data_IF_147886807082
#
_entry.id   IF_147886807082
#
_cell.length_a   1.000
_cell.length_b   1.000
_cell.length_c   1.000
_cell.angle_alpha   90.00
_cell.angle_beta   90.00
_cell.angle_gamma   90.00
#
_symmetry.space_group_name_H-M   'P 1'
#
loop_
_entity.id
_entity.type
_entity.pdbx_description
1 polymer ?
#
# COMPACT_ATOMS: atom_id res chain seq x y z
N UNK A 1 -20.40 -3.91 5.93
CA UNK A 1 -19.11 -3.61 4.67
C UNK A 1 -17.94 -4.42 5.67
N UNK A 2 -17.13 -5.34 4.52
CA UNK A 2 -16.15 -6.09 4.73
C UNK A 2 -14.97 -6.11 4.38
N UNK A 3 -13.97 -5.41 5.26
CA UNK A 3 -13.05 -5.00 5.28
C UNK A 3 -11.79 -6.12 4.85
N UNK A 4 -12.11 -7.45 5.48
CA UNK A 4 -11.26 -8.15 4.76
C UNK A 4 -10.96 -8.58 2.91
N UNK A 5 -12.26 -7.95 2.77
CA UNK A 5 -11.89 -7.94 1.05
C UNK A 5 -10.91 -6.82 0.34
N UNK A 6 -11.30 -5.32 1.00
CA UNK A 6 -10.68 -4.29 0.64
C UNK A 6 -8.86 -4.38 0.66
N UNK A 7 -8.40 -5.24 2.09
CA UNK A 7 -7.42 -5.48 2.08
C UNK A 7 -6.95 -6.32 1.02
N UNK A 8 -7.52 -7.18 0.59
CA UNK A 8 -6.96 -8.14 -0.16
C UNK A 8 -6.69 -7.33 -1.83
N UNK A 9 -7.71 -6.62 -1.94
CA UNK A 9 -7.61 -6.06 -3.03
C UNK A 9 -6.86 -5.32 -3.24
N UNK A 10 -5.93 -4.39 -2.20
CA UNK A 10 -5.29 -3.36 -2.15
C UNK A 10 -3.52 -3.77 -1.54
N UNK A 11 -3.94 -5.15 -1.36
CA UNK A 11 -2.56 -5.93 -1.37
C UNK A 11 -1.03 -5.85 -1.92
N UNK A 12 -0.10 -6.11 -1.40
CA UNK A 12 1.17 -6.13 -2.28
C UNK A 12 1.31 -6.99 -3.14
N UNK A 13 0.71 -8.15 -3.09
CA UNK A 13 0.57 -9.13 -4.09
C UNK A 13 -0.23 -8.61 -5.30
N UNK A 14 -1.69 -7.60 -5.34
CA UNK A 14 -2.05 -7.26 -6.38
C UNK A 14 -1.59 -6.37 -7.17
N UNK A 15 -0.55 -5.68 -6.22
CA UNK A 15 0.26 -4.71 -6.56
C UNK A 15 1.32 -4.61 -8.10
N UNK A 16 1.81 -6.20 -7.06
CA UNK A 16 3.25 -6.85 -8.10
C UNK A 16 2.46 -7.53 -9.23
N UNK A 17 1.39 -8.06 -8.76
CA UNK A 17 0.68 -8.96 -9.96
C UNK A 17 0.39 -7.62 -10.87
N UNK A 18 -0.16 -6.40 -10.80
CA UNK A 18 -0.14 -5.69 -12.22
C UNK A 18 0.89 -5.33 -12.44
N UNK A 19 2.65 -5.31 -11.87
CA UNK A 19 3.40 -4.30 -12.66
C UNK A 19 4.11 -5.85 -13.43
N UNK A 20 3.55 -6.96 -13.05
CA UNK A 20 4.25 -8.59 -14.01
C UNK A 20 3.46 -8.85 -14.89
N UNK A 21 1.90 -8.24 -14.98
CA UNK A 21 1.01 -8.43 -16.47
C UNK A 21 0.95 -7.57 -16.86
N UNK A 22 1.62 -5.75 -16.65
CA UNK A 22 1.49 -4.94 -17.70
C UNK A 22 1.46 -5.03 -19.37
N UNK A 23 3.09 -5.75 -18.84
CA UNK A 23 3.28 -5.70 -19.97
C UNK A 23 2.53 -7.18 -21.24
N UNK A 24 1.93 -7.43 -20.74
CA UNK A 24 0.95 -9.12 -21.00
C UNK A 24 -0.31 -8.59 -21.70
N UNK A 25 -0.78 -7.74 -20.63
CA UNK A 25 -2.28 -7.46 -20.81
C UNK A 25 -2.50 -5.27 -20.86
N UNK A 26 -3.10 -5.28 -22.19
CA UNK A 26 -2.55 -3.84 -22.77
C UNK A 26 -3.69 -2.66 -21.97
N UNK A 27 -4.72 -3.61 -20.78
CA UNK A 27 -5.60 -2.82 -20.04
C UNK A 27 -4.83 -2.12 -19.07
N UNK A 28 -3.51 -2.67 -18.67
CA UNK A 28 -2.49 -2.83 -17.32
C UNK A 28 -1.41 -1.52 -18.01
N UNK A 29 -1.63 -1.17 -18.75
CA UNK A 29 -0.32 -0.83 -19.33
C UNK A 29 0.20 0.89 -19.05
N UNK A 30 -0.86 0.91 -18.01
CA UNK A 30 -1.04 2.61 -17.70
C UNK A 30 -1.28 3.01 -15.72
N UNK A 31 -1.23 0.87 -15.21
CA UNK A 31 -1.52 0.89 -14.68
C UNK A 31 -0.83 1.02 -13.03
N UNK A 32 0.51 2.25 -13.21
CA UNK A 32 1.15 2.73 -12.20
C UNK A 32 0.77 2.90 -11.19
N UNK A 33 -0.10 4.27 -11.37
CA UNK A 33 -0.64 5.10 -10.16
C UNK A 33 -1.49 3.92 -9.64
N UNK A 34 -1.81 3.18 -10.14
CA UNK A 34 -3.20 1.77 -9.20
C UNK A 34 -1.68 0.96 -8.46
N UNK A 35 -0.73 0.78 -9.10
CA UNK A 35 0.31 -0.04 -8.44
C UNK A 35 0.63 0.54 -7.29
N UNK A 36 1.23 1.84 -7.53
CA UNK A 36 1.42 3.11 -6.25
C UNK A 36 0.13 3.22 -5.06
N UNK A 37 -0.43 3.17 -5.65
CA UNK A 37 -1.89 3.66 -4.79
C UNK A 37 -2.14 1.92 -3.30
N UNK A 38 -2.38 0.99 -4.12
CA UNK A 38 -1.75 0.05 -3.62
C UNK A 38 -0.73 -0.21 -2.67
N UNK A 39 0.20 -0.22 -3.26
CA UNK A 39 1.35 0.16 -2.50
C UNK A 39 1.78 0.64 -1.21
N UNK A 40 0.56 1.68 -1.34
CA UNK A 40 0.53 2.87 -0.43
C UNK A 40 -0.23 2.53 1.09
N UNK A 41 -2.36 2.22 0.33
CA UNK A 41 -3.08 1.96 1.02
C UNK A 41 -2.24 0.69 1.84
N UNK A 42 -1.77 -0.64 1.53
CA UNK A 42 -0.98 -1.86 1.82
C UNK A 42 -0.37 -1.27 3.17
N UNK A 43 0.81 -0.29 2.85
CA UNK A 43 1.66 -0.03 4.09
C UNK A 43 0.85 1.01 5.46
N UNK A 44 0.08 1.67 4.89
CA UNK A 44 -0.88 2.53 5.68
C UNK A 44 -1.72 1.81 6.63
N UNK A 45 -1.84 1.22 6.13
CA UNK A 45 -3.00 -0.08 6.45
C UNK A 45 -2.64 -0.70 7.59
N UNK A 46 -0.66 -1.69 6.75
CA UNK A 46 -0.31 -2.49 8.06
C UNK A 46 0.64 -1.49 8.90
N UNK A 47 0.58 -0.65 8.81
CA UNK A 47 1.54 0.68 9.69
C UNK A 47 0.16 0.85 10.95
N UNK A 48 -0.76 1.04 10.64
CA UNK A 48 -2.00 1.24 11.35
C UNK A 48 -2.29 0.20 11.86
N UNK A 49 -1.88 -0.95 11.64
CA UNK A 49 -2.84 -2.63 12.31
C UNK A 49 -1.51 -3.15 12.90
N UNK A 50 -0.50 -2.46 13.22
CA UNK A 50 0.63 -3.17 13.97
C UNK A 50 0.26 -3.49 15.06
N UNK A 51 0.23 -4.93 15.38
CA UNK A 51 -0.69 -5.18 16.81
C UNK A 51 1.17 -5.62 17.76
N UNK A 52 2.28 -5.16 17.83
CA UNK A 52 3.59 -5.00 18.73
C UNK A 52 3.25 -3.94 19.67
N UNK A 53 2.71 -4.28 20.88
CA UNK A 53 2.12 -3.31 21.65
C UNK A 53 3.56 -1.99 22.08
N UNK A 54 4.61 -2.02 21.21
CA UNK A 54 5.10 -0.66 21.68
C UNK A 54 5.47 0.30 20.05
N UNK A 55 4.92 0.27 18.74
CA UNK A 55 4.65 0.42 17.49
C UNK A 55 3.52 1.00 17.00
N UNK A 56 3.45 1.88 17.94
CA UNK A 56 1.95 2.92 17.15
C UNK A 56 3.02 4.11 16.29
N UNK A 57 2.06 4.12 14.77
CA UNK A 57 2.92 5.71 14.15
C UNK A 57 3.03 6.77 15.62
N UNK A 58 4.34 6.74 15.82
CA UNK A 58 5.04 7.55 17.00
C UNK A 58 5.51 9.12 15.83
N UNK A 59 6.09 10.07 16.66
CA UNK A 59 6.84 11.08 15.69
C UNK A 59 8.08 10.42 15.63
N UNK A 60 8.71 9.86 15.95
CA UNK A 60 10.14 9.07 16.06
C UNK A 60 9.82 7.92 15.02
N UNK A 61 8.77 7.08 14.70
CA UNK A 61 8.65 6.20 14.41
C UNK A 61 9.09 5.94 12.95
N UNK A 62 9.45 4.76 11.98
CA UNK A 62 10.22 4.64 10.70
C UNK A 62 8.65 4.99 10.07
N UNK A 63 7.78 4.40 10.21
CA UNK A 63 6.09 4.83 9.58
C UNK A 63 5.67 6.22 9.75
N UNK A 64 6.30 7.18 10.58
CA UNK A 64 5.39 8.36 10.17
C UNK A 64 6.56 9.04 9.43
N UNK A 65 7.77 8.85 9.22
CA UNK A 65 8.34 9.42 8.64
C UNK A 65 8.38 9.16 6.94
N UNK A 66 8.17 8.31 6.50
CA UNK A 66 7.47 7.36 5.24
C UNK A 66 6.36 7.90 4.89
N UNK A 67 5.19 8.08 5.98
CA UNK A 67 3.85 8.59 5.56
C UNK A 67 4.15 10.37 5.59
N UNK A 68 4.97 11.07 6.07
CA UNK A 68 5.36 12.90 5.98
C UNK A 68 6.35 12.96 4.28
N UNK A 69 6.76 11.74 3.93
CA UNK A 69 7.77 12.06 2.48
C UNK A 69 6.40 11.77 1.58
N UNK A 70 5.56 11.10 1.53
CA UNK A 70 4.41 10.79 0.47
C UNK A 70 3.61 12.10 0.06
N UNK A 71 3.15 12.43 1.51
CA UNK A 71 2.30 13.69 1.55
C UNK A 71 2.81 15.27 1.20
N UNK A 72 3.95 15.09 0.44
CA UNK A 72 4.72 16.39 0.42
C UNK A 72 5.11 16.72 -0.89
N UNK A 73 4.58 15.46 -1.98
CA UNK A 73 4.90 15.12 -3.05
C UNK A 73 4.05 15.52 -3.67
#
# INVERSE_FOLDING_TARGET
MRVGLAVQVFSNSVAHGMEVYKRKVEELKDSESTVDFCCWINRTFDALNRTEDLSGVTLDSLDYNSEQSQTLR
#
